data_IF_392836177902
#
_entry.id   IF_392836177902
#
_cell.length_a   1.000
_cell.length_b   1.000
_cell.length_c   1.000
_cell.angle_alpha   90.00
_cell.angle_beta   90.00
_cell.angle_gamma   90.00
#
_symmetry.space_group_name_H-M   'P 1'
#
loop_
_entity.id
_entity.type
_entity.pdbx_description
1 polymer ?
#
# COMPACT_ATOMS: atom_id res chain seq x y z
N UNK A 1 -23.98 -90.56 0.27
CA UNK A 1 -23.96 -88.95 0.80
C UNK A 1 -23.36 -87.79 -0.30
N UNK A 2 -24.10 -86.93 -1.04
CA UNK A 2 -24.45 -85.80 -0.40
C UNK A 2 -23.28 -85.16 -0.98
N UNK A 3 -23.20 -83.73 -1.46
CA UNK A 3 -24.44 -83.00 -2.42
C UNK A 3 -23.15 -81.76 -2.86
N UNK A 4 -23.36 -81.18 -4.29
CA UNK A 4 -23.69 -79.52 -4.16
C UNK A 4 -22.46 -78.78 -3.71
N UNK A 5 -22.02 -77.54 -4.18
CA UNK A 5 -22.41 -76.89 -5.45
C UNK A 5 -21.59 -75.12 -5.03
N UNK A 6 -21.01 -74.13 -5.67
CA UNK A 6 -20.91 -73.09 -5.91
C UNK A 6 -20.48 -72.21 -4.76
N UNK A 7 -19.36 -71.06 -5.54
CA UNK A 7 -19.28 -69.61 -5.34
C UNK A 7 -18.02 -69.45 -5.22
N UNK A 8 -17.78 -68.41 -6.55
CA UNK A 8 -17.75 -66.90 -6.36
C UNK A 8 -17.20 -65.95 -5.45
N UNK A 9 -16.05 -65.47 -5.99
CA UNK A 9 -15.50 -63.89 -6.02
C UNK A 9 -14.39 -64.20 -6.82
N UNK A 10 -14.77 -62.97 -7.60
CA UNK A 10 -14.05 -62.24 -8.41
C UNK A 10 -12.95 -61.18 -7.50
N UNK A 11 -12.03 -61.03 -7.34
CA UNK A 11 -11.79 -59.72 -7.31
C UNK A 11 -10.60 -58.95 -8.25
N UNK A 12 -10.48 -58.41 -8.94
CA UNK A 12 -9.99 -57.19 -9.57
C UNK A 12 -9.03 -56.66 -8.69
N UNK A 13 -7.55 -56.74 -9.12
CA UNK A 13 -6.86 -56.02 -8.24
C UNK A 13 -6.19 -54.57 -9.47
N UNK A 14 -7.63 -53.65 -9.38
CA UNK A 14 -7.34 -52.50 -9.93
C UNK A 14 -5.79 -52.10 -9.49
N UNK A 15 -5.08 -52.09 -11.27
CA UNK A 15 -3.97 -50.67 -10.87
C UNK A 15 -4.40 -49.90 -10.72
N UNK A 16 -3.65 -48.99 -9.57
CA UNK A 16 -4.21 -47.59 -9.33
C UNK A 16 -2.75 -46.76 -10.03
N UNK A 17 -3.47 -46.29 -11.49
CA UNK A 17 -2.64 -45.76 -12.19
C UNK A 17 -1.73 -44.78 -11.66
N UNK A 18 -0.75 -44.26 -11.68
CA UNK A 18 0.50 -43.28 -11.64
C UNK A 18 -0.66 -41.27 -11.72
N UNK A 19 -1.51 -41.47 -13.03
CA UNK A 19 -2.27 -40.57 -13.46
C UNK A 19 -3.04 -40.17 -12.38
N UNK A 20 -3.81 -40.65 -11.29
CA UNK A 20 -4.25 -40.22 -10.35
C UNK A 20 -3.73 -39.53 -9.58
N UNK A 21 -2.69 -39.54 -9.20
CA UNK A 21 -1.61 -39.01 -8.19
C UNK A 21 -1.25 -37.74 -8.82
N UNK A 22 -0.96 -37.86 -9.98
CA UNK A 22 -0.98 -36.15 -10.76
C UNK A 22 -1.83 -35.40 -10.96
N UNK A 23 -2.84 -35.87 -11.36
CA UNK A 23 -4.26 -35.04 -11.24
C UNK A 23 -4.27 -34.60 -9.91
N UNK A 24 -4.30 -35.24 -8.63
CA UNK A 24 -4.70 -34.15 -7.39
C UNK A 24 -3.30 -33.41 -7.04
N UNK A 25 -2.29 -33.74 -7.45
CA UNK A 25 -1.37 -32.76 -6.85
C UNK A 25 -1.20 -31.06 -8.44
N UNK A 26 -2.10 -31.79 -9.38
CA UNK A 26 -2.40 -30.60 -10.90
C UNK A 26 -3.22 -29.72 -9.84
N UNK A 27 -4.55 -30.15 -9.22
CA UNK A 27 -5.75 -29.74 -8.56
C UNK A 27 -4.99 -28.97 -7.58
N UNK A 28 -4.03 -29.29 -6.73
CA UNK A 28 -3.93 -28.89 -5.45
C UNK A 28 -3.63 -27.41 -5.96
N UNK A 29 -1.81 -27.52 -7.18
CA UNK A 29 -1.45 -26.26 -7.33
C UNK A 29 -2.43 -25.26 -8.42
N UNK A 30 -3.66 -25.64 -8.80
CA UNK A 30 -4.53 -24.97 -9.23
C UNK A 30 -5.56 -24.03 -8.50
N UNK A 31 -5.49 -25.29 -7.32
CA UNK A 31 -6.29 -24.28 -6.05
C UNK A 31 -5.47 -23.14 -4.96
N UNK A 32 -4.27 -23.28 -4.99
CA UNK A 32 -3.30 -22.30 -4.80
C UNK A 32 -3.27 -21.46 -5.33
N UNK A 33 -4.80 -20.85 -6.17
CA UNK A 33 -4.33 -19.61 -6.52
C UNK A 33 -4.18 -18.72 -4.78
N UNK A 34 -3.62 -17.80 -4.73
CA UNK A 34 -3.44 -17.46 -3.25
C UNK A 34 -4.42 -16.43 -3.48
N UNK A 35 -5.46 -16.90 -2.82
CA UNK A 35 -6.44 -15.81 -2.49
C UNK A 35 -5.94 -14.75 -1.01
N UNK A 36 -5.85 -13.73 -1.24
CA UNK A 36 -5.52 -12.48 -0.33
C UNK A 36 -6.57 -12.56 0.98
N UNK A 37 -5.78 -13.18 1.92
CA UNK A 37 -6.96 -13.80 3.17
C UNK A 37 -7.43 -12.22 3.82
N UNK A 38 -7.10 -11.13 3.21
CA UNK A 38 -7.67 -9.55 3.69
C UNK A 38 -9.23 -10.15 3.57
N UNK A 39 -9.87 -9.33 4.57
CA UNK A 39 -11.20 -9.40 5.12
C UNK A 39 -11.37 -8.40 3.40
N UNK A 40 -12.85 -8.61 3.69
CA UNK A 40 -13.42 -7.95 2.24
C UNK A 40 -13.62 -6.66 2.27
N UNK A 41 -13.06 -6.06 3.57
CA UNK A 41 -13.50 -4.30 3.71
C UNK A 41 -12.13 -3.71 2.90
N UNK A 42 -11.27 -4.51 2.41
CA UNK A 42 -10.04 -3.91 1.88
C UNK A 42 -10.25 -3.24 0.58
N UNK A 43 -10.49 -2.34 0.49
CA UNK A 43 -10.87 -1.92 -1.25
C UNK A 43 -9.53 -1.62 -1.83
N UNK A 44 -8.36 -1.76 -1.40
CA UNK A 44 -7.15 -1.78 -1.84
C UNK A 44 -6.42 -0.38 -2.25
N UNK A 45 -6.90 0.76 -1.26
CA UNK A 45 -6.12 2.09 -1.23
C UNK A 45 -5.15 2.58 -0.46
N UNK A 46 -4.16 3.20 -0.30
CA UNK A 46 -3.46 4.22 -0.14
C UNK A 46 -3.73 4.76 0.86
N UNK A 47 -3.18 4.92 2.13
CA UNK A 47 -3.85 5.91 3.07
C UNK A 47 -2.52 6.41 4.21
N UNK A 48 -2.48 7.97 3.82
CA UNK A 48 -0.94 8.26 4.87
C UNK A 48 -1.68 8.94 6.42
N UNK A 49 -0.79 8.88 7.38
CA UNK A 49 -1.08 9.28 8.74
C UNK A 49 0.27 10.73 8.65
N UNK A 50 0.10 11.31 8.86
CA UNK A 50 1.49 12.03 9.39
C UNK A 50 1.83 12.35 10.61
N UNK A 51 2.60 11.49 11.72
CA UNK A 51 2.23 11.97 12.77
C UNK A 51 3.77 13.01 13.89
N UNK A 52 3.55 13.89 12.54
CA UNK A 52 4.51 15.18 13.00
C UNK A 52 3.53 16.59 12.80
N UNK A 53 4.41 17.00 14.11
CA UNK A 53 2.77 18.72 14.57
C UNK A 53 3.64 19.83 13.49
N UNK A 54 2.84 20.32 12.51
CA UNK A 54 3.31 21.59 11.70
C UNK A 54 4.51 21.95 12.18
N UNK A 55 3.99 22.60 13.42
CA UNK A 55 4.92 23.44 14.36
C UNK A 55 6.37 22.82 14.46
N UNK A 56 6.45 21.77 14.79
CA UNK A 56 7.45 21.31 14.99
C UNK A 56 8.36 21.01 13.68
N UNK A 57 8.27 21.15 12.38
CA UNK A 57 8.80 20.94 11.23
C UNK A 57 9.17 22.31 10.84
N UNK A 58 10.96 22.55 10.66
CA UNK A 58 11.45 24.17 11.30
C UNK A 58 10.84 25.14 10.02
N UNK A 59 10.29 24.26 8.94
CA UNK A 59 10.38 24.52 7.07
C UNK A 59 8.72 25.18 7.32
N UNK A 60 7.84 24.50 8.40
CA UNK A 60 6.88 24.96 7.96
C UNK A 60 5.89 26.14 7.72
N UNK A 61 7.02 27.42 7.39
CA UNK A 61 6.66 28.61 6.77
C UNK A 61 6.91 28.93 5.17
N UNK A 62 7.79 27.98 5.16
CA UNK A 62 8.38 28.43 3.40
C UNK A 62 8.43 27.01 2.89
N UNK A 63 8.17 25.89 3.38
CA UNK A 63 8.57 24.69 2.54
C UNK A 63 6.99 24.00 2.59
N UNK A 64 7.01 22.98 1.66
CA UNK A 64 5.96 21.72 1.68
C UNK A 64 6.45 20.42 1.54
N UNK A 65 5.52 19.27 1.73
CA UNK A 65 5.88 18.07 1.32
C UNK A 65 5.49 17.78 0.27
N UNK A 66 5.79 16.89 -0.90
CA UNK A 66 5.46 16.11 -2.08
C UNK A 66 5.14 14.59 -1.91
N UNK A 67 4.10 14.25 -2.21
CA UNK A 67 3.66 12.51 -1.91
C UNK A 67 3.61 12.40 -3.19
N UNK A 68 4.19 11.27 -3.91
CA UNK A 68 4.41 11.05 -5.46
C UNK A 68 4.10 9.40 -5.22
N UNK A 69 2.87 8.84 -5.78
CA UNK A 69 2.44 7.87 -5.75
C UNK A 69 3.03 7.00 -7.12
N UNK A 70 3.65 5.95 -7.47
CA UNK A 70 3.45 5.53 -8.21
C UNK A 70 2.97 4.03 -8.53
N UNK A 71 2.01 3.52 -8.89
CA UNK A 71 1.00 1.89 -9.05
C UNK A 71 1.75 2.00 -10.07
N UNK A 72 2.29 0.32 -10.11
CA UNK A 72 1.78 -0.18 -11.72
C UNK A 72 1.00 0.03 -12.81
N UNK A 73 0.92 0.59 -13.56
CA UNK A 73 0.03 0.55 -14.91
C UNK A 73 -1.02 2.18 -14.41
N UNK A 74 -0.70 2.86 -13.57
CA UNK A 74 -1.37 4.31 -13.51
C UNK A 74 -0.53 5.29 -13.78
N UNK A 75 -0.92 6.65 -13.92
CA UNK A 75 0.15 7.54 -14.21
C UNK A 75 -0.07 7.99 -12.63
N UNK A 76 1.25 8.79 -12.61
CA UNK A 76 1.77 9.26 -11.19
C UNK A 76 0.60 9.92 -10.70
N UNK A 77 0.18 10.23 -9.20
CA UNK A 77 -0.57 10.88 -8.58
C UNK A 77 0.51 11.30 -7.49
N UNK A 78 0.23 12.91 -7.51
CA UNK A 78 0.86 13.69 -6.57
C UNK A 78 0.15 14.30 -5.25
N UNK A 79 -0.09 14.44 -4.28
CA UNK A 79 -0.78 15.38 -3.44
C UNK A 79 0.61 16.34 -2.66
N UNK A 80 0.53 17.26 -2.27
CA UNK A 80 0.98 18.47 -1.55
C UNK A 80 0.48 18.78 -0.26
N UNK A 81 1.78 18.66 0.92
CA UNK A 81 1.11 18.98 2.03
C UNK A 81 1.36 19.97 2.45
N UNK A 82 0.48 21.05 2.61
CA UNK A 82 1.03 22.64 3.15
C UNK A 82 0.08 22.76 4.17
N UNK A 83 0.98 23.70 5.26
CA UNK A 83 0.47 24.07 6.06
C UNK A 83 -0.66 25.10 5.78
N UNK A 84 -1.99 24.98 5.39
CA UNK A 84 -3.04 25.89 4.90
C UNK A 84 -3.38 27.33 5.55
N UNK A 85 -3.19 27.14 6.95
CA UNK A 85 -3.39 28.78 8.47
C UNK A 85 -2.20 29.53 7.53
N UNK A 86 -1.22 28.93 6.76
CA UNK A 86 -0.43 30.40 6.42
C UNK A 86 -0.72 31.36 5.20
N UNK A 87 -0.46 32.05 4.96
CA UNK A 87 -0.71 33.42 3.72
C UNK A 87 -0.10 33.04 2.60
N UNK A 88 1.22 32.34 3.03
CA UNK A 88 2.48 31.86 2.19
C UNK A 88 2.10 30.60 1.49
N UNK A 89 1.60 30.14 2.27
CA UNK A 89 0.85 28.51 1.04
C UNK A 89 0.45 28.96 0.21
N UNK A 90 -0.64 29.82 0.44
CA UNK A 90 -1.52 29.92 -1.09
C UNK A 90 -0.82 30.80 -2.01
N UNK A 91 -0.08 31.64 -1.52
CA UNK A 91 0.92 31.97 -2.56
C UNK A 91 2.09 31.75 -3.14
N UNK A 92 2.86 30.42 -2.78
CA UNK A 92 3.40 29.47 -3.13
C UNK A 92 2.50 28.37 -3.89
N UNK A 93 1.46 28.13 -3.81
CA UNK A 93 0.55 27.35 -4.89
C UNK A 93 0.34 27.53 -6.08
N UNK A 94 0.31 29.34 -5.90
CA UNK A 94 -0.17 29.82 -7.35
C UNK A 94 1.09 29.84 -8.05
N UNK A 95 2.20 30.39 -7.42
CA UNK A 95 3.67 30.50 -7.97
C UNK A 95 4.01 28.95 -8.46
N UNK A 96 3.59 27.79 -8.23
CA UNK A 96 4.36 26.29 -8.34
C UNK A 96 2.75 25.60 -9.48
N UNK A 97 2.32 26.35 -9.46
CA UNK A 97 0.92 25.99 -10.48
C UNK A 97 0.06 25.01 -9.88
N UNK A 98 -0.34 24.73 -8.57
CA UNK A 98 -0.55 23.78 -7.63
C UNK A 98 -1.91 23.59 -7.25
N UNK A 99 -2.76 22.77 -8.21
CA UNK A 99 -4.37 23.14 -7.91
C UNK A 99 -4.86 22.31 -6.23
N UNK A 100 -5.77 23.15 -6.08
CA UNK A 100 -6.58 22.65 -5.19
C UNK A 100 -6.28 21.62 -4.62
N UNK A 101 -7.08 20.69 -5.76
CA UNK A 101 -7.30 19.20 -5.21
C UNK A 101 -6.46 18.12 -5.07
N UNK A 102 -5.26 19.05 -5.61
CA UNK A 102 -4.20 17.87 -5.25
C UNK A 102 -3.52 18.09 -4.05
N UNK A 103 -4.38 19.38 -3.48
CA UNK A 103 -3.29 20.03 -1.59
C UNK A 103 -4.48 19.15 -0.07
N UNK A 104 -3.29 18.90 0.53
CA UNK A 104 -3.91 18.57 1.95
C UNK A 104 -3.08 19.06 2.90
N UNK A 105 -3.86 19.89 3.61
CA UNK A 105 -4.01 20.71 4.95
C UNK A 105 -3.16 19.99 5.98
N UNK A 106 -1.65 20.24 6.10
CA UNK A 106 -0.94 19.58 7.21
C UNK A 106 -1.77 19.46 8.40
N UNK A 107 -2.61 19.95 8.91
CA UNK A 107 -3.03 20.56 10.36
C UNK A 107 -4.32 19.54 10.39
N UNK A 108 -5.01 19.32 9.38
CA UNK A 108 -6.20 18.04 8.97
C UNK A 108 -5.60 16.78 8.70
N UNK A 109 -4.16 16.88 8.67
CA UNK A 109 -4.31 15.50 8.02
C UNK A 109 -3.23 14.73 9.39
N UNK A 110 -2.93 15.65 10.45
CA UNK A 110 -2.17 15.15 11.46
C UNK A 110 -3.01 14.26 12.15
N UNK A 111 -2.23 13.26 12.63
CA UNK A 111 -2.59 12.17 13.47
C UNK A 111 -3.93 11.13 13.04
N UNK A 112 -4.58 12.14 11.77
CA UNK A 112 -5.73 10.93 10.76
C UNK A 112 -5.20 9.96 9.65
N UNK A 113 -6.08 8.96 9.45
CA UNK A 113 -5.73 8.15 7.95
C UNK A 113 -6.22 8.89 7.15
N UNK A 114 -5.76 9.65 5.85
CA UNK A 114 -6.23 9.98 4.59
C UNK A 114 -5.90 9.74 3.55
N UNK A 115 -6.91 9.27 2.69
CA UNK A 115 -6.84 8.56 1.46
C UNK A 115 -6.09 9.25 0.29
N UNK A 116 -4.90 9.04 -0.06
CA UNK A 116 -4.11 9.30 -0.95
C UNK A 116 -4.14 8.93 -2.46
N UNK A 117 -5.01 8.23 -2.71
CA UNK A 117 -5.43 7.24 -4.06
C UNK A 117 -6.49 7.60 -4.39
N UNK A 118 -7.86 7.93 -3.66
CA UNK A 118 -9.18 8.46 -3.99
C UNK A 118 -9.85 7.50 -4.51
N UNK A 119 -9.38 6.29 -5.31
CA UNK A 119 -9.90 5.12 -6.01
C UNK A 119 -8.98 4.00 -5.52
N UNK A 120 -9.85 2.78 -5.54
CA UNK A 120 -9.78 1.50 -5.73
C UNK A 120 -8.09 1.15 -6.12
N UNK A 121 -7.13 0.73 -5.85
CA UNK A 121 -6.22 -0.25 -6.38
C UNK A 121 -6.71 -1.54 -6.38
N UNK A 122 -6.75 -2.17 -7.37
CA UNK A 122 -6.57 -3.86 -8.13
C UNK A 122 -5.40 -4.46 -6.87
N UNK A 123 -5.97 -5.66 -6.40
CA UNK A 123 -4.43 -6.31 -5.86
C UNK A 123 -3.76 -6.70 -6.34
N UNK A 124 -2.25 -7.01 -5.60
CA UNK A 124 -1.24 -7.71 -6.45
C UNK A 124 -0.38 -6.57 -7.30
N UNK A 125 -0.97 -5.51 -7.23
CA UNK A 125 -0.33 -4.16 -8.12
C UNK A 125 1.09 -3.93 -6.98
N UNK A 126 1.96 -3.78 -7.72
CA UNK A 126 3.55 -3.08 -7.04
C UNK A 126 3.26 -1.64 -7.04
N UNK A 127 3.49 -0.42 -5.63
CA UNK A 127 3.22 0.64 -5.46
C UNK A 127 4.67 1.22 -5.28
N UNK A 128 5.22 2.18 -5.69
CA UNK A 128 5.53 3.07 -5.19
C UNK A 128 5.66 4.72 -4.36
N UNK A 129 5.76 5.12 -2.90
CA UNK A 129 5.55 5.97 -2.93
C UNK A 129 6.78 7.07 -1.78
N UNK A 130 7.04 7.85 -2.69
CA UNK A 130 8.03 8.87 -2.60
C UNK A 130 7.33 10.07 -2.00
N UNK A 131 8.01 10.51 -0.39
CA UNK A 131 8.30 11.87 0.08
C UNK A 131 8.87 12.65 -0.34
N UNK A 132 8.81 13.74 -0.67
CA UNK A 132 9.94 14.82 -0.87
C UNK A 132 9.57 15.84 -0.09
N UNK A 133 10.58 16.04 0.50
CA UNK A 133 10.54 17.39 1.37
C UNK A 133 11.16 18.13 0.44
N UNK A 134 10.53 19.32 0.25
CA UNK A 134 10.53 20.47 -0.49
C UNK A 134 10.84 21.79 0.36
N UNK A 135 12.05 22.03 0.86
CA UNK A 135 12.51 22.99 1.98
C UNK A 135 13.53 23.93 1.46
N UNK A 136 13.63 25.38 1.83
CA UNK A 136 14.63 26.55 1.31
C UNK A 136 16.12 25.24 0.95
N UNK A 137 16.64 26.02 0.15
CA UNK A 137 18.33 25.08 -0.42
C UNK A 137 18.64 23.71 -0.23
N UNK A 138 17.28 22.63 -0.03
CA UNK A 138 17.70 21.29 0.09
C UNK A 138 16.41 20.56 -0.47
N UNK A 139 16.64 19.36 -1.32
CA UNK A 139 15.72 18.31 -1.75
C UNK A 139 16.21 17.17 -0.83
N UNK A 140 15.51 16.92 -0.31
CA UNK A 140 15.19 15.37 0.65
C UNK A 140 14.34 14.46 0.25
N UNK A 141 14.54 13.14 -0.16
CA UNK A 141 13.58 12.01 -0.39
C UNK A 141 13.21 10.96 0.72
N UNK A 142 12.57 10.40 0.30
CA UNK A 142 12.48 8.98 0.80
C UNK A 142 11.33 8.49 0.31
N UNK A 143 11.52 6.68 0.37
CA UNK A 143 10.42 6.06 -0.50
C UNK A 143 10.27 4.87 -0.15
N UNK A 144 8.97 4.39 -0.14
CA UNK A 144 8.37 2.82 0.21
C UNK A 144 8.08 2.35 -1.00
N UNK A 145 8.57 0.79 -1.15
CA UNK A 145 7.74 -0.26 -2.10
C UNK A 145 7.38 -1.32 -1.34
N UNK A 146 5.63 -1.37 -2.21
CA UNK A 146 4.91 -2.55 -1.59
C UNK A 146 4.09 -3.10 -2.45
N UNK A 147 3.64 -4.49 -2.30
CA UNK A 147 2.65 -4.55 -2.93
C UNK A 147 1.18 -4.69 -2.61
N UNK A 148 0.55 -4.31 -2.98
CA UNK A 148 -1.13 -3.38 -3.04
C UNK A 148 -1.74 -4.83 -2.50
N UNK A 149 -2.02 -5.19 -1.36
CA UNK A 149 -2.85 -6.51 -1.29
C UNK A 149 -3.70 -5.94 0.00
N UNK A 150 -4.75 -5.21 -0.46
CA UNK A 150 -5.73 -4.72 0.72
C UNK A 150 -5.06 -3.06 1.09
N UNK A 151 -5.88 -2.61 1.80
CA UNK A 151 -5.31 -1.07 2.50
C UNK A 151 -3.78 -1.01 3.15
N UNK A 152 -3.71 0.20 2.57
CA UNK A 152 -2.10 -0.04 2.74
C UNK A 152 -1.95 1.92 3.37
N UNK A 153 -1.56 1.60 4.67
CA UNK A 153 -1.03 2.61 5.58
C UNK A 153 0.21 3.37 5.60
N UNK A 154 0.64 4.10 5.43
CA UNK A 154 1.84 4.90 5.36
C UNK A 154 1.95 5.85 6.47
N UNK A 155 3.51 5.87 7.28
CA UNK A 155 3.46 6.88 8.61
C UNK A 155 4.39 7.34 7.77
N UNK A 156 4.26 9.04 8.04
CA UNK A 156 4.91 9.74 8.19
C UNK A 156 5.50 10.33 9.66
N UNK A 157 7.01 10.22 9.62
CA UNK A 157 8.01 10.74 11.01
C UNK A 157 8.81 11.58 10.68
N UNK A 158 9.70 12.03 12.09
CA UNK A 158 10.74 12.42 11.84
C UNK A 158 11.56 11.10 11.76
N UNK A 159 12.94 10.85 11.44
CA UNK A 159 14.04 9.95 11.40
C UNK A 159 14.54 10.23 12.75
N UNK A 160 14.96 11.18 13.44
CA UNK A 160 15.38 11.15 14.64
C UNK A 160 14.54 12.65 15.65
N UNK A 161 13.87 12.56 16.72
CA UNK A 161 13.23 13.36 17.24
C UNK A 161 13.81 14.49 18.22
N UNK A 162 15.42 13.99 18.59
CA UNK A 162 15.95 14.59 19.27
C UNK A 162 17.10 15.69 18.71
N UNK A 163 17.43 15.41 17.42
CA UNK A 163 17.61 16.76 16.49
C UNK A 163 17.11 17.70 15.78
N UNK A 164 17.59 19.07 15.87
CA UNK A 164 17.08 20.03 15.08
C UNK A 164 17.04 19.29 13.54
N UNK A 165 15.90 19.59 12.75
CA UNK A 165 16.03 19.16 11.09
C UNK A 165 16.34 18.41 10.80
N UNK A 166 15.67 16.73 12.06
CA UNK A 166 15.58 15.89 11.62
C UNK A 166 15.19 15.33 9.97
N UNK A 167 15.60 14.72 8.97
CA UNK A 167 14.86 14.36 7.98
C UNK A 167 13.40 14.07 8.17
N UNK A 168 12.68 13.73 7.34
CA UNK A 168 11.30 13.27 7.27
C UNK A 168 11.36 12.01 6.66
N UNK A 169 11.11 11.02 7.26
CA UNK A 169 10.66 9.43 6.95
C UNK A 169 9.22 8.91 6.41
N UNK A 170 9.29 7.91 5.59
CA UNK A 170 8.28 7.30 5.12
C UNK A 170 8.29 5.82 5.35
N UNK A 171 6.98 5.31 6.32
CA UNK A 171 7.54 3.91 6.03
C UNK A 171 5.96 3.59 6.45
N UNK A 172 5.87 1.66 5.62
CA UNK A 172 4.27 1.10 5.38
C UNK A 172 4.35 0.84 7.33
N UNK A 173 2.79 0.98 8.06
CA UNK A 173 2.36 0.59 9.17
C UNK A 173 1.39 -0.74 8.47
N UNK A 174 0.77 -1.91 9.92
CA UNK A 174 0.16 -2.18 9.78
C UNK A 174 -1.49 -1.91 10.22
#
# INVERSE_FOLDING_TARGET
MKKDSSRNERREKLGTRPFSLILILLVCCLTTCVHSTYPGWSDGRIFVRLDVPAESWPYSRKGYLSIVIQVQGWDPLQKFVFPLEYTEAKELMRELNIKEEDVLNWNRIQGTYTDLTGRVIKGGRKARVTLYEMVPLRLRNTSVTFRVDGDVTLQVYFANLETPYSPLCIRRIQ
#
